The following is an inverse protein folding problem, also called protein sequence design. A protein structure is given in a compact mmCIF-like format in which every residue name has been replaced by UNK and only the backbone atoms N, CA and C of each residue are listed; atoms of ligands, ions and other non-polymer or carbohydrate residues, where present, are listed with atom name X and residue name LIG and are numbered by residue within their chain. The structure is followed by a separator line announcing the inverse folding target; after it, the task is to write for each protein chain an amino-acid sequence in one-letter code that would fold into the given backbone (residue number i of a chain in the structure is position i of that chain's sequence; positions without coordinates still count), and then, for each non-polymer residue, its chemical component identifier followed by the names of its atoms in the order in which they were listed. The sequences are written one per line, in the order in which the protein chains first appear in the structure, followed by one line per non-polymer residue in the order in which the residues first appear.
data_IF_994354399402
#
_entry.id   IF_994354399402
#
_cell.length_a   1.000
_cell.length_b   1.000
_cell.length_c   1.000
_cell.angle_alpha   90.00
_cell.angle_beta   90.00
_cell.angle_gamma   90.00
#
_symmetry.space_group_name_H-M   'P 1'
#
loop_
_entity.id
_entity.type
_entity.pdbx_description
1 polymer ?
#
# COMPACT_ATOMS: atom_id res chain seq x y z
N UNK A 1 -4.10 -16.39 -8.27
CA UNK A 1 -2.69 -16.19 -8.41
C UNK A 1 -2.54 -16.18 -10.11
N UNK A 2 -3.56 -15.86 -11.29
CA UNK A 2 -2.70 -15.66 -12.32
C UNK A 2 -3.57 -14.20 -12.87
N UNK A 3 -3.92 -13.31 -11.94
CA UNK A 3 -3.88 -12.01 -12.15
C UNK A 3 -2.65 -11.11 -11.84
N UNK A 4 -2.05 -11.70 -10.55
CA UNK A 4 -0.67 -11.35 -9.76
C UNK A 4 0.14 -11.70 -11.41
N UNK A 5 0.07 -12.62 -12.09
CA UNK A 5 1.46 -12.73 -12.44
C UNK A 5 1.09 -12.42 -14.06
N UNK A 6 -0.07 -11.76 -14.51
CA UNK A 6 -0.37 -11.28 -15.94
C UNK A 6 -0.04 -9.72 -15.32
N UNK A 7 -0.20 -9.23 -14.15
CA UNK A 7 0.47 -7.76 -14.01
C UNK A 7 1.94 -7.96 -13.62
N UNK A 8 2.84 -8.81 -13.47
CA UNK A 8 3.95 -8.69 -13.25
C UNK A 8 4.77 -8.11 -14.17
N UNK A 9 4.59 -8.11 -15.84
CA UNK A 9 5.55 -7.91 -16.58
C UNK A 9 5.54 -6.01 -16.76
N UNK A 10 4.48 -5.53 -16.17
CA UNK A 10 4.11 -3.99 -16.25
C UNK A 10 4.24 -3.47 -15.22
N UNK A 11 4.43 -4.00 -14.10
CA UNK A 11 4.23 -3.09 -12.51
C UNK A 11 5.85 -3.59 -11.98
N UNK A 12 6.07 -2.33 -10.73
CA UNK A 12 7.32 -2.44 -10.05
C UNK A 12 6.97 -4.22 -9.10
N UNK A 13 8.23 -4.24 -8.49
CA UNK A 13 7.71 -5.62 -7.42
C UNK A 13 6.89 -5.22 -6.03
N UNK A 14 7.02 -3.86 -5.98
CA UNK A 14 6.88 -2.73 -4.90
C UNK A 14 5.14 -2.82 -5.02
N UNK A 15 5.03 -2.52 -6.20
CA UNK A 15 3.84 -2.86 -6.54
C UNK A 15 2.52 -4.30 -6.55
N UNK A 16 3.44 -5.20 -6.64
CA UNK A 16 3.16 -6.31 -6.95
C UNK A 16 2.81 -7.37 -5.68
N UNK A 17 3.86 -7.02 -4.78
CA UNK A 17 3.89 -7.45 -3.39
C UNK A 17 2.23 -6.18 -2.72
N UNK A 18 2.10 -5.12 -2.76
CA UNK A 18 0.68 -4.69 -2.21
C UNK A 18 -0.29 -5.18 -2.88
N UNK A 19 -0.05 -5.99 -4.19
CA UNK A 19 -1.74 -6.26 -4.99
C UNK A 19 -1.52 -7.60 -3.76
N UNK A 20 -0.55 -8.50 -3.58
CA UNK A 20 -0.05 -10.08 -3.39
C UNK A 20 -0.81 -9.62 -1.82
N UNK A 21 -0.16 -8.92 -1.02
CA UNK A 21 -0.99 -8.60 0.40
C UNK A 21 -2.31 -8.31 0.51
N UNK A 22 -2.19 -7.22 -0.03
CA UNK A 22 -3.79 -6.72 -0.07
C UNK A 22 -5.30 -7.99 -0.63
N UNK A 23 -4.80 -8.45 -1.90
CA UNK A 23 -5.95 -9.33 -2.32
C UNK A 23 -5.48 -10.92 -1.35
N UNK A 24 -4.16 -11.00 -0.61
CA UNK A 24 -4.07 -12.36 0.10
C UNK A 24 -5.12 -12.03 1.74
N UNK A 25 -5.26 -10.86 2.21
CA UNK A 25 -6.06 -10.48 3.53
C UNK A 25 -7.91 -10.85 2.51
N UNK A 26 -7.91 -10.66 1.47
CA UNK A 26 -9.66 -11.26 0.91
C UNK A 26 -9.36 -12.37 0.95
N UNK A 27 -8.68 -13.13 0.17
CA UNK A 27 -8.43 -14.80 0.45
C UNK A 27 -8.64 -14.95 1.38
N UNK A 28 -8.15 -15.42 2.47
CA UNK A 28 -7.88 -15.63 3.77
C UNK A 28 -9.56 -15.10 4.93
N UNK A 29 -10.04 -14.03 3.94
CA UNK A 29 -11.24 -13.58 4.74
C UNK A 29 -12.31 -14.67 3.72
N UNK A 30 -12.69 -15.01 2.70
CA UNK A 30 -13.05 -16.06 2.26
C UNK A 30 -12.93 -17.41 2.45
N UNK A 31 -11.72 -17.80 3.23
CA UNK A 31 -11.79 -19.44 3.87
C UNK A 31 -12.53 -19.36 4.65
N UNK A 32 -13.00 -18.18 5.79
CA UNK A 32 -13.66 -18.41 6.27
C UNK A 32 -15.37 -18.08 5.90
N UNK A 33 -15.69 -17.99 4.93
CA UNK A 33 -17.21 -18.11 4.20
C UNK A 33 -17.35 -19.48 3.64
N UNK A 34 -18.49 -20.20 4.28
CA UNK A 34 -19.38 -21.37 3.93
C UNK A 34 -19.54 -21.45 2.69
N UNK A 35 -19.78 -20.18 1.73
CA UNK A 35 -20.71 -20.47 0.64
C UNK A 35 -19.78 -19.96 -0.14
N UNK A 36 -18.27 -19.65 -0.30
CA UNK A 36 -17.24 -18.81 -1.08
C UNK A 36 -16.31 -20.17 -1.14
N UNK A 37 -16.64 -21.15 -2.56
CA UNK A 37 -15.74 -22.30 -3.04
C UNK A 37 -14.71 -21.36 -4.33
N UNK A 38 -15.55 -20.26 -4.84
CA UNK A 38 -15.39 -20.05 -6.39
C UNK A 38 -15.61 -18.16 -6.58
N UNK A 39 -14.74 -17.94 -7.54
CA UNK A 39 -14.89 -16.42 -7.98
C UNK A 39 -15.90 -16.24 -8.24
N UNK A 40 -17.16 -17.27 -8.79
CA UNK A 40 -18.53 -16.38 -9.21
C UNK A 40 -19.17 -17.14 -7.94
N UNK A 41 -19.07 -17.22 -6.98
CA UNK A 41 -20.00 -17.15 -6.02
C UNK A 41 -19.91 -15.82 -4.92
N UNK A 42 -19.05 -15.35 -5.38
CA UNK A 42 -18.79 -13.57 -4.63
C UNK A 42 -20.23 -12.78 -5.36
N UNK A 43 -20.77 -12.14 -4.35
CA UNK A 43 -21.45 -11.25 -4.33
C UNK A 43 -21.52 -9.55 -3.68
N UNK A 44 -22.36 -9.22 -3.99
CA UNK A 44 -22.17 -7.63 -3.57
C UNK A 44 -22.10 -7.18 -2.02
N UNK A 45 -22.81 -8.62 -1.47
CA UNK A 45 -22.58 -8.64 -0.05
C UNK A 45 -21.65 -9.14 0.60
N UNK A 46 -21.13 -9.73 -0.22
CA UNK A 46 -19.58 -10.62 0.57
C UNK A 46 -18.51 -9.57 0.20
N UNK A 47 -18.63 -8.75 -1.09
CA UNK A 47 -17.80 -7.03 -1.18
C UNK A 47 -17.60 -6.68 0.34
N UNK A 48 -19.48 -5.84 0.46
CA UNK A 48 -19.42 -5.28 1.77
C UNK A 48 -19.11 -5.91 3.02
N UNK A 49 -19.42 -7.28 3.10
CA UNK A 49 -19.10 -7.50 4.62
C UNK A 49 -17.53 -8.21 4.71
N UNK A 50 -17.09 -8.08 3.82
CA UNK A 50 -15.29 -8.06 3.69
C UNK A 50 -14.82 -6.66 4.23
N UNK A 51 -15.14 -5.73 3.41
CA UNK A 51 -15.22 -4.17 4.36
C UNK A 51 -15.46 -4.05 5.49
N UNK A 52 -16.47 -4.49 5.55
CA UNK A 52 -16.92 -4.15 7.22
C UNK A 52 -16.01 -5.11 8.29
N UNK A 53 -16.15 -6.23 8.15
CA UNK A 53 -14.88 -6.97 9.09
C UNK A 53 -13.19 -6.49 8.93
N UNK A 54 -12.68 -5.89 7.92
CA UNK A 54 -11.25 -5.00 7.52
C UNK A 54 -11.60 -3.80 9.03
N UNK A 55 -12.55 -3.26 8.61
CA UNK A 55 -12.96 -2.13 9.49
C UNK A 55 -12.60 -2.13 10.80
N UNK A 56 -14.06 -3.12 11.21
CA UNK A 56 -14.78 -3.24 12.38
C UNK A 56 -13.79 -3.98 13.07
N UNK A 57 -13.16 -5.85 12.80
CA UNK A 57 -12.78 -5.94 13.55
C UNK A 57 -11.09 -6.09 13.30
N UNK A 58 -11.01 -6.01 12.29
CA UNK A 58 -9.44 -6.10 11.97
C UNK A 58 -8.98 -4.73 12.65
N UNK A 59 -9.62 -3.17 12.23
CA UNK A 59 -9.17 -2.23 12.98
C UNK A 59 -8.61 -1.29 12.36
N UNK A 60 -8.17 -1.79 10.83
CA UNK A 60 -7.13 -0.93 10.03
C UNK A 60 -7.56 0.61 9.73
N UNK A 61 -6.15 1.49 9.56
CA UNK A 61 -6.64 2.57 9.25
C UNK A 61 -7.54 3.19 8.10
N UNK A 62 -8.01 4.44 7.51
CA UNK A 62 -8.88 4.31 6.66
C UNK A 62 -8.08 4.33 4.96
N UNK A 63 -6.39 4.71 5.51
CA UNK A 63 -6.01 4.39 4.02
C UNK A 63 -5.54 2.95 3.49
N UNK A 64 -5.27 2.54 4.75
CA UNK A 64 -5.37 0.79 4.17
C UNK A 64 -6.60 -0.02 3.88
N UNK A 65 -7.56 0.16 4.34
CA UNK A 65 -8.89 -0.18 3.94
C UNK A 65 -9.36 0.48 2.52
N UNK A 66 -8.96 1.59 2.45
CA UNK A 66 -8.90 2.04 0.56
C UNK A 66 -7.99 1.10 -0.37
N UNK A 67 -6.60 1.06 0.32
CA UNK A 67 -5.81 0.22 -0.24
C UNK A 67 -6.34 -0.76 -0.71
N UNK A 68 -6.79 -1.39 0.15
CA UNK A 68 -7.25 -2.98 0.37
C UNK A 68 -8.83 -3.33 -0.78
N UNK A 69 -9.43 -2.20 -0.36
CA UNK A 69 -10.61 -2.13 -1.45
C UNK A 69 -10.57 -1.86 -3.25
N UNK A 70 -9.92 -0.71 -3.06
CA UNK A 70 -9.11 -0.78 -4.31
C UNK A 70 -8.32 -1.58 -5.31
N UNK A 71 -7.71 -2.46 -4.65
CA UNK A 71 -6.82 -3.27 -5.02
C UNK A 71 -7.88 -4.52 -5.26
N UNK A 72 -8.88 -5.00 -4.69
CA UNK A 72 -10.10 -6.11 -4.37
C UNK A 72 -10.73 -5.48 -5.96
N UNK A 73 -11.21 -4.08 -5.97
CA UNK A 73 -11.95 -3.56 -7.25
C UNK A 73 -10.85 -3.52 -8.70
N UNK A 74 -9.90 -3.68 -8.46
CA UNK A 74 -9.16 -4.14 -9.63
C UNK A 74 -9.05 -5.41 -10.20
N UNK A 75 -9.06 -6.15 -9.00
CA UNK A 75 -9.05 -7.73 -9.53
C UNK A 75 -10.73 -8.10 -10.11
N UNK A 76 -11.46 -7.22 -9.24
CA UNK A 76 -12.74 -7.71 -9.90
C UNK A 76 -12.86 -7.32 -11.14
N UNK A 77 -12.63 -6.34 -11.71
CA UNK A 77 -12.25 -5.89 -13.08
C UNK A 77 -12.32 -6.42 -13.59
N UNK A 78 -10.95 -7.09 -13.34
CA UNK A 78 -10.03 -8.01 -14.31
C UNK A 78 -10.62 -9.90 -14.20
N UNK A 79 -11.77 -9.88 -13.23
CA UNK A 79 -12.47 -11.18 -13.45
C UNK A 79 -13.50 -10.84 -14.67
N UNK A 80 -13.89 -10.14 -14.68
CA UNK A 80 -14.99 -9.31 -15.22
C UNK A 80 -14.13 -9.36 -16.72
N UNK A 81 -13.31 -8.94 -17.36
CA UNK A 81 -12.76 -8.70 -18.31
C UNK A 81 -12.39 -10.43 -18.70
N UNK A 82 -12.35 -11.24 -17.73
CA UNK A 82 -12.29 -13.15 -18.06
C UNK A 82 -13.57 -13.38 -18.57
N UNK A 83 -14.95 -12.67 -18.10
CA UNK A 83 -15.97 -13.53 -17.80
C UNK A 83 -16.23 -14.08 -16.84
N UNK A 84 -15.56 -13.88 -15.51
CA UNK A 84 -15.31 -14.98 -14.75
C UNK A 84 -17.15 -14.41 -13.31
N UNK A 85 -16.97 -13.23 -13.77
CA UNK A 85 -18.39 -12.59 -12.84
C UNK A 85 -18.64 -11.43 -13.27
N UNK A 86 -19.86 -11.10 -13.35
CA UNK A 86 -20.90 -10.07 -14.56
C UNK A 86 -21.10 -8.65 -13.31
N UNK A 87 -20.89 -7.57 -14.00
CA UNK A 87 -20.83 -6.19 -13.19
C UNK A 87 -21.04 -5.85 -11.62
N UNK A 88 -19.87 -6.69 -10.98
CA UNK A 88 -19.86 -6.64 -9.57
C UNK A 88 -18.79 -5.34 -9.33
N UNK A 89 -18.01 -5.00 -9.93
CA UNK A 89 -16.51 -3.77 -9.69
C UNK A 89 -17.10 -2.93 -9.64
N UNK A 90 -18.32 -2.08 -10.57
CA UNK A 90 -19.16 -1.29 -10.52
C UNK A 90 -19.70 -0.31 -9.29
N UNK A 91 -19.85 -1.78 -8.64
CA UNK A 91 -20.58 -1.62 -7.33
C UNK A 91 -20.16 -1.55 -5.88
N UNK A 92 -18.83 -1.20 -6.05
CA UNK A 92 -17.65 -1.69 -4.87
C UNK A 92 -17.18 -0.37 -4.57
N UNK A 93 -18.05 0.34 -3.43
CA UNK A 93 -17.91 1.61 -2.88
C UNK A 93 -16.62 1.64 -2.18
N UNK A 94 -15.75 2.63 -2.50
CA UNK A 94 -14.34 2.56 -1.69
C UNK A 94 -14.62 3.58 -0.73
N UNK A 95 -14.04 2.79 0.50
CA UNK A 95 -14.29 4.46 1.64
C UNK A 95 -13.37 5.66 1.38
N UNK A 96 -13.69 6.47 1.89
CA UNK A 96 -12.66 7.45 2.05
C UNK A 96 -11.01 7.43 2.32
N UNK A 97 -10.25 7.88 1.55
CA UNK A 97 -9.26 7.32 2.69
C UNK A 97 -8.57 8.10 4.08
N UNK A 98 -9.70 9.03 4.54
CA UNK A 98 -9.64 9.93 5.52
C UNK A 98 -8.04 10.91 5.37
N UNK A 99 -8.00 11.79 6.08
CA UNK A 99 -6.82 12.82 6.53
C UNK A 99 -5.94 12.38 6.74
N UNK A 100 -5.16 11.17 6.38
CA UNK A 100 -4.24 10.49 6.79
C UNK A 100 -2.61 11.02 5.84
N UNK A 101 -2.22 12.26 5.71
CA UNK A 101 -1.09 12.69 5.99
C UNK A 101 -0.82 13.47 6.78
N UNK A 102 0.61 12.54 7.22
CA UNK A 102 1.09 13.04 8.76
C UNK A 102 1.73 14.13 8.28
N UNK A 103 1.09 15.21 9.10
CA UNK A 103 1.38 16.92 8.76
C UNK A 103 2.57 17.19 9.68
N UNK A 104 3.64 16.30 10.38
CA UNK A 104 4.41 16.56 11.46
C UNK A 104 5.80 16.52 10.19
N UNK A 105 5.85 17.62 10.67
CA UNK A 105 7.22 18.11 10.31
C UNK A 105 8.82 17.90 10.72
N UNK A 106 9.93 18.31 10.66
CA UNK A 106 11.16 18.60 11.51
C UNK A 106 11.37 19.53 11.45
N UNK A 107 11.10 20.17 12.98
CA UNK A 107 11.61 21.42 13.08
C UNK A 107 12.90 22.17 12.66
N UNK A 108 13.21 22.74 11.94
CA UNK A 108 14.80 23.66 11.31
C UNK A 108 15.74 23.52 12.44
N UNK A 109 15.18 24.14 13.96
CA UNK A 109 16.18 24.04 14.68
C UNK A 109 16.54 22.61 15.20
N UNK A 110 15.83 21.63 15.35
CA UNK A 110 16.09 20.20 15.26
C UNK A 110 17.04 19.91 15.00
N UNK A 111 16.29 19.74 13.19
CA UNK A 111 17.54 19.49 11.83
C UNK A 111 18.80 20.08 12.74
N UNK A 112 19.39 21.28 12.44
CA UNK A 112 20.92 21.90 12.88
C UNK A 112 21.11 21.19 13.83
N UNK A 113 20.18 21.01 15.21
CA UNK A 113 21.05 20.70 16.30
C UNK A 113 21.48 18.93 15.95
N UNK A 114 20.57 18.12 14.66
CA UNK A 114 21.18 16.75 14.50
C UNK A 114 22.41 16.85 14.41
N UNK A 115 22.12 17.89 13.05
CA UNK A 115 22.97 17.92 12.16
C UNK A 115 25.12 18.79 12.79
N UNK A 116 24.64 19.23 13.86
CA UNK A 116 26.22 19.98 14.35
C UNK A 116 26.09 18.50 15.36
N UNK A 117 25.72 17.55 15.83
CA UNK A 117 25.70 16.56 16.79
C UNK A 117 26.91 15.27 15.69
N UNK A 118 26.06 15.40 14.50
CA UNK A 118 26.86 14.51 13.35
C UNK A 118 27.69 14.58 13.18
N UNK A 119 28.16 16.61 12.52
CA UNK A 119 29.46 16.90 12.08
C UNK A 119 30.47 16.78 13.32
N UNK A 120 30.25 16.96 14.81
CA UNK A 120 30.91 16.65 15.78
C UNK A 120 31.15 15.65 16.11
N UNK A 121 30.51 14.43 16.51
CA UNK A 121 30.67 12.80 16.76
C UNK A 121 30.71 11.80 15.81
N UNK A 122 29.83 12.32 14.79
CA UNK A 122 29.93 10.97 13.59
C UNK A 122 30.16 11.75 12.14
N UNK A 123 31.23 12.17 11.97
CA UNK A 123 31.63 12.99 11.30
C UNK A 123 31.42 11.74 9.78
N UNK A 124 31.31 11.91 8.83
CA UNK A 124 31.39 11.30 7.09
C UNK A 124 31.01 9.92 7.48
N UNK A 125 29.71 9.25 8.66
CA UNK A 125 29.39 8.01 8.45
C UNK A 125 27.77 8.17 7.80
N UNK A 126 27.27 7.42 7.97
CA UNK A 126 26.13 6.75 7.06
C UNK A 126 24.87 7.99 7.46
N UNK A 127 24.67 7.95 8.85
CA UNK A 127 23.84 8.60 9.27
C UNK A 127 24.38 10.45 9.36
N UNK A 128 25.26 10.19 9.09
CA UNK A 128 25.55 12.27 8.74
C UNK A 128 25.13 12.16 7.34
N UNK A 129 26.02 11.82 6.60
CA UNK A 129 25.77 12.44 5.01
C UNK A 129 24.33 11.86 4.41
N UNK A 130 23.72 11.07 4.84
CA UNK A 130 21.94 10.45 4.71
C UNK A 130 21.38 11.78 4.95
N UNK A 131 21.57 12.20 6.69
CA UNK A 131 20.53 13.32 7.17
C UNK A 131 21.17 14.38 6.72
N UNK A 132 22.33 14.43 6.16
CA UNK A 132 22.78 16.10 5.52
C UNK A 132 21.91 16.14 4.03
N UNK A 133 21.88 14.80 3.23
CA UNK A 133 21.50 14.95 1.72
C UNK A 133 19.88 15.26 1.79
N UNK A 134 19.29 14.50 2.96
CA UNK A 134 17.51 14.26 2.87
C UNK A 134 17.49 15.96 3.19
N UNK A 135 18.09 16.34 4.07
CA UNK A 135 17.80 17.73 5.01
C UNK A 135 17.92 19.11 3.62
N UNK A 136 19.30 19.08 3.17
CA UNK A 136 19.30 20.31 2.35
C UNK A 136 19.14 19.56 0.67
N UNK A 137 19.08 19.00 0.69
CA UNK A 137 18.36 18.82 -1.30
C UNK A 137 16.84 17.76 -0.75
N UNK A 138 16.22 17.45 0.20
CA UNK A 138 14.89 16.96 0.14
C UNK A 138 14.54 15.71 -0.64
N UNK A 139 16.02 14.98 -0.77
CA UNK A 139 16.01 13.69 -1.62
C UNK A 139 15.28 12.65 -0.40
N UNK A 140 14.21 11.72 -1.72
CA UNK A 140 13.50 10.86 -0.93
C UNK A 140 14.64 9.21 -0.86
N UNK A 141 15.07 8.85 0.10
CA UNK A 141 15.80 7.46 0.62
C UNK A 141 16.00 6.80 -0.57
N UNK A 142 15.25 6.46 -1.46
CA UNK A 142 15.35 5.91 -2.75
C UNK A 142 16.27 6.33 -3.65
N UNK A 143 16.31 7.72 -4.05
CA UNK A 143 16.79 8.64 -4.80
C UNK A 143 18.09 8.49 -4.28
N UNK A 144 18.62 8.98 -2.86
CA UNK A 144 19.86 8.74 -2.15
C UNK A 144 20.64 7.54 -2.20
N UNK A 145 19.78 6.51 -2.18
CA UNK A 145 20.18 5.61 -2.44
C UNK A 145 20.65 4.84 -3.91
N UNK A 146 20.04 4.92 -5.07
CA UNK A 146 20.53 4.98 -6.36
C UNK A 146 21.61 6.02 -6.58
N UNK A 147 21.99 7.16 -5.68
CA UNK A 147 23.15 8.16 -6.36
C UNK A 147 24.66 7.07 -6.59
N UNK A 148 25.04 7.53 -7.69
CA UNK A 148 26.15 6.42 -8.40
C UNK A 148 27.38 7.67 -8.74
N UNK A 149 28.42 7.39 -8.43
CA UNK A 149 29.61 8.15 -8.91
C UNK A 149 30.22 8.31 -9.84
N UNK A 150 29.73 7.41 -10.86
CA UNK A 150 30.01 7.61 -12.22
C UNK A 150 29.07 8.38 -13.13
#
# INVERSE_FOLDING_TARGET
ERYIQERKANLSDSTIYNYQSNLGSFTEWCDYQSHIDHIGDIDQFDISDFKMNRRDDDGVADTTLYNVMMALRTFIKWCESKGLVDDLSENIMLPDRGRASRTETIDPEAAEQILNYLDKYEYATYPHVLFAIMWDAGLRIGAIRSLDLD
#
